data_IF_300764727875
#
_entry.id   IF_300764727875
#
_cell.length_a   1.000
_cell.length_b   1.000
_cell.length_c   1.000
_cell.angle_alpha   90.00
_cell.angle_beta   90.00
_cell.angle_gamma   90.00
#
_symmetry.space_group_name_H-M   'P 1'
#
loop_
_entity.id
_entity.type
_entity.pdbx_description
1 polymer ?
#
# COMPACT_ATOMS: atom_id res chain seq x y z
N UNK A 1 -37.12 15.39 -2.91
CA UNK A 1 -36.34 14.15 -2.76
C UNK A 1 -34.92 14.42 -3.00
N UNK A 2 -34.36 14.45 -1.75
CA UNK A 2 -32.66 13.98 -2.13
C UNK A 2 -32.51 12.18 -2.15
N UNK A 3 -32.17 11.64 -3.22
CA UNK A 3 -32.59 9.98 -3.32
C UNK A 3 -31.68 9.55 -2.27
N UNK A 4 -31.33 8.47 -1.49
CA UNK A 4 -30.72 8.65 -0.44
C UNK A 4 -29.58 7.34 -0.78
N UNK A 5 -29.18 7.20 -2.32
CA UNK A 5 -27.96 7.06 -3.41
C UNK A 5 -27.34 7.95 -3.36
N UNK A 6 -28.13 9.77 -3.27
CA UNK A 6 -26.99 10.99 -2.99
C UNK A 6 -25.67 11.04 -1.90
N UNK A 7 -26.52 11.25 -0.95
CA UNK A 7 -26.20 10.80 0.67
C UNK A 7 -25.60 9.49 0.78
N UNK A 8 -25.26 8.18 0.25
CA UNK A 8 -24.88 7.68 -0.09
C UNK A 8 -23.19 8.03 -0.63
N UNK A 9 -23.65 8.16 -1.94
CA UNK A 9 -22.25 8.45 -2.93
C UNK A 9 -21.79 9.05 -2.13
N UNK A 10 -21.93 10.81 -1.36
CA UNK A 10 -21.22 11.46 -0.60
C UNK A 10 -20.50 10.90 0.39
N UNK A 11 -20.98 10.15 0.86
CA UNK A 11 -19.84 9.50 1.94
C UNK A 11 -19.14 8.58 1.86
N UNK A 12 -18.97 8.11 0.82
CA UNK A 12 -18.48 6.92 0.15
C UNK A 12 -17.00 7.98 -0.80
N UNK A 13 -17.19 9.11 -1.29
CA UNK A 13 -16.19 9.87 -2.20
C UNK A 13 -15.47 9.97 -0.98
N UNK A 14 -15.84 11.07 0.06
CA UNK A 14 -15.10 11.31 1.48
C UNK A 14 -14.49 10.49 1.67
N UNK A 15 -14.82 9.43 1.82
CA UNK A 15 -14.30 8.11 2.46
C UNK A 15 -13.01 7.74 1.75
N UNK A 16 -13.05 7.56 0.28
CA UNK A 16 -12.11 7.32 -0.58
C UNK A 16 -11.35 8.36 -1.66
N UNK A 17 -11.28 9.68 -1.51
CA UNK A 17 -10.94 10.60 -2.34
C UNK A 17 -10.24 10.18 -3.60
N UNK A 18 -9.20 9.26 -2.90
CA UNK A 18 -8.01 8.72 -3.89
C UNK A 18 -8.47 7.77 -5.02
N UNK A 19 -9.45 7.03 -4.71
CA UNK A 19 -10.02 6.31 -5.48
C UNK A 19 -10.30 7.09 -7.08
N UNK A 20 -11.34 8.11 -6.52
CA UNK A 20 -11.77 9.15 -7.30
C UNK A 20 -10.59 9.46 -8.45
N UNK A 21 -9.69 10.73 -7.39
CA UNK A 21 -8.53 10.96 -8.03
C UNK A 21 -7.62 10.19 -9.20
N UNK A 22 -8.00 9.20 -8.84
CA UNK A 22 -7.32 7.78 -10.21
C UNK A 22 -8.43 7.47 -11.29
N UNK A 23 -9.60 7.63 -10.46
CA UNK A 23 -10.73 7.66 -11.59
C UNK A 23 -10.39 8.66 -12.85
N UNK A 24 -10.06 9.99 -11.73
CA UNK A 24 -10.46 10.98 -13.05
C UNK A 24 -8.80 11.01 -13.86
N UNK A 25 -7.59 10.75 -13.33
CA UNK A 25 -6.30 10.47 -14.01
C UNK A 25 -6.74 9.51 -15.37
N UNK A 26 -7.08 7.53 -14.64
CA UNK A 26 -7.52 7.23 -15.57
C UNK A 26 -8.40 8.02 -17.09
N UNK A 27 -9.22 8.64 -17.02
CA UNK A 27 -9.92 9.31 -18.28
C UNK A 27 -9.29 10.02 -19.25
N UNK A 28 -7.93 11.00 -18.30
CA UNK A 28 -6.86 12.02 -19.05
C UNK A 28 -6.08 10.73 -19.71
N UNK A 29 -5.43 10.05 -18.76
CA UNK A 29 -4.43 8.97 -19.55
C UNK A 29 -4.52 7.53 -20.45
N UNK A 30 -6.44 7.16 -20.25
CA UNK A 30 -6.84 6.01 -20.46
C UNK A 30 -5.57 4.66 -19.68
N UNK A 31 -4.74 4.56 -18.73
CA UNK A 31 -3.79 4.12 -18.16
C UNK A 31 -4.78 4.52 -16.34
N UNK A 32 -4.97 3.12 -15.62
CA UNK A 32 -5.15 3.37 -14.68
C UNK A 32 -3.80 3.68 -13.81
N UNK A 33 -3.69 4.70 -12.92
CA UNK A 33 -2.28 5.15 -11.46
C UNK A 33 -2.75 4.04 -10.58
N UNK A 34 -1.52 3.15 -10.89
CA UNK A 34 -1.19 2.28 -9.68
C UNK A 34 -1.40 2.97 -8.30
N UNK A 35 -2.37 2.97 -7.69
CA UNK A 35 -2.93 3.51 -6.59
C UNK A 35 -2.09 3.50 -5.27
N UNK A 36 -1.54 2.36 -5.19
CA UNK A 36 -0.50 1.92 -3.97
C UNK A 36 0.80 1.78 -5.16
N UNK A 37 1.33 2.72 -5.70
CA UNK A 37 2.60 2.81 -5.84
C UNK A 37 4.14 2.22 -4.30
N UNK A 38 4.12 0.60 -4.28
CA UNK A 38 5.36 0.01 -3.10
C UNK A 38 6.33 0.97 -4.11
N UNK A 39 7.43 1.81 -2.89
CA UNK A 39 8.43 2.51 -3.30
C UNK A 39 9.40 1.84 -2.64
N UNK A 40 10.86 1.67 -3.22
CA UNK A 40 12.16 1.24 -3.73
C UNK A 40 12.51 1.57 -2.05
N UNK A 41 12.93 1.32 -0.87
CA UNK A 41 13.53 1.98 0.30
C UNK A 41 15.41 2.25 0.18
N UNK A 42 15.85 2.76 0.31
CA UNK A 42 17.34 2.80 0.87
C UNK A 42 17.75 2.35 1.81
N UNK A 43 18.24 1.73 2.42
CA UNK A 43 18.83 0.97 3.56
C UNK A 43 19.73 0.95 3.76
N UNK A 44 20.72 0.79 4.65
CA UNK A 44 21.79 -0.02 5.41
C UNK A 44 21.45 -0.50 6.30
N UNK A 45 22.23 -2.19 6.37
CA UNK A 45 21.56 -3.40 7.02
C UNK A 45 23.09 -4.05 7.35
N UNK A 46 23.33 -4.34 8.60
CA UNK A 46 24.32 -5.14 8.88
C UNK A 46 24.35 -6.53 8.30
N UNK A 47 25.58 -6.99 7.51
CA UNK A 47 25.72 -8.03 6.62
C UNK A 47 25.24 -9.43 7.43
N UNK A 48 25.75 -9.57 8.96
CA UNK A 48 25.56 -10.75 9.51
C UNK A 48 23.86 -10.70 9.50
N UNK A 49 23.33 -9.85 10.20
CA UNK A 49 21.79 -9.33 10.29
C UNK A 49 21.18 -9.61 8.78
N UNK A 50 21.58 -9.35 8.00
CA UNK A 50 20.65 -9.56 6.58
C UNK A 50 20.81 -10.81 6.19
N UNK A 51 22.21 -11.55 6.88
CA UNK A 51 22.10 -13.37 6.15
C UNK A 51 21.20 -13.59 6.67
N UNK A 52 21.32 -13.44 8.22
CA UNK A 52 20.43 -14.28 9.41
C UNK A 52 18.88 -14.26 9.02
N UNK A 53 18.62 -12.97 8.88
CA UNK A 53 17.23 -12.67 8.67
C UNK A 53 16.97 -13.13 6.89
N UNK A 54 17.56 -13.36 5.93
CA UNK A 54 17.44 -14.49 4.58
C UNK A 54 16.88 -15.88 4.73
N UNK A 55 18.31 -16.63 5.58
CA UNK A 55 18.11 -17.32 6.50
C UNK A 55 16.92 -17.86 7.24
N UNK A 56 16.42 -17.02 7.51
CA UNK A 56 14.77 -16.97 8.73
C UNK A 56 13.53 -16.81 7.61
N UNK A 57 14.21 -16.38 6.52
CA UNK A 57 12.86 -15.95 5.69
C UNK A 57 12.37 -17.27 4.98
N UNK A 58 14.11 -17.93 4.26
CA UNK A 58 13.45 -19.28 3.43
C UNK A 58 13.35 -20.45 4.43
N UNK A 59 13.61 -20.53 5.26
CA UNK A 59 13.17 -21.43 6.42
C UNK A 59 11.61 -21.39 6.41
N UNK A 60 10.95 -20.41 6.69
CA UNK A 60 9.65 -20.29 7.18
C UNK A 60 8.69 -19.50 5.56
N UNK A 61 9.27 -19.84 5.03
CA UNK A 61 8.81 -19.64 3.90
C UNK A 61 7.78 -17.89 3.50
N UNK A 62 8.75 -17.02 4.19
CA UNK A 62 8.21 -15.73 4.58
C UNK A 62 9.01 -14.96 3.54
N UNK A 63 7.57 -14.16 2.71
CA UNK A 63 8.36 -12.48 2.00
C UNK A 63 9.16 -11.44 2.72
N UNK A 64 10.27 -11.22 2.37
CA UNK A 64 11.29 -10.56 3.60
C UNK A 64 10.58 -8.99 3.27
N UNK A 65 10.23 -8.64 1.84
CA UNK A 65 9.52 -7.27 1.96
C UNK A 65 8.22 -6.96 2.35
N UNK A 66 7.28 -8.46 2.96
CA UNK A 66 6.41 -8.09 3.58
C UNK A 66 6.54 -8.22 5.23
N UNK A 67 7.10 -9.10 5.49
CA UNK A 67 7.80 -8.78 7.09
C UNK A 67 8.21 -7.52 7.40
N UNK A 68 9.60 -7.14 6.44
CA UNK A 68 9.41 -5.62 6.95
C UNK A 68 8.42 -4.49 7.47
N UNK A 69 7.58 -4.73 6.22
CA UNK A 69 6.81 -3.72 6.11
C UNK A 69 5.60 -3.88 7.03
N UNK A 70 5.59 -5.12 7.24
CA UNK A 70 4.69 -5.30 9.04
C UNK A 70 5.02 -5.18 9.96
N UNK A 71 6.20 -5.51 10.15
CA UNK A 71 7.44 -4.76 11.41
C UNK A 71 7.10 -3.39 11.65
N UNK A 72 7.23 -2.41 10.13
CA UNK A 72 7.09 -0.85 10.32
C UNK A 72 5.70 -0.57 10.47
N UNK A 73 4.73 -1.42 9.70
CA UNK A 73 3.50 -1.00 10.69
C UNK A 73 3.38 -1.02 11.99
N UNK A 74 3.71 -2.29 13.10
CA UNK A 74 3.58 -2.73 14.24
C UNK A 74 4.34 -1.63 15.07
N UNK A 75 5.51 -0.98 14.79
CA UNK A 75 6.52 0.12 15.36
C UNK A 75 5.53 1.71 15.01
N UNK A 76 4.44 1.33 14.47
CA UNK A 76 4.07 2.81 14.14
C UNK A 76 2.72 3.05 14.39
N UNK A 77 2.51 2.52 15.33
CA UNK A 77 1.17 1.98 16.22
C UNK A 77 1.39 2.13 17.64
#
# INVERSE_FOLDING_TARGET
MRSGNVEMAKRIIAKYPEVFESLMEFERTKRLPKLYRRKRIKITIDENVLRDFKKHCERKNLNMSRLIEKKMIEEMK
#
